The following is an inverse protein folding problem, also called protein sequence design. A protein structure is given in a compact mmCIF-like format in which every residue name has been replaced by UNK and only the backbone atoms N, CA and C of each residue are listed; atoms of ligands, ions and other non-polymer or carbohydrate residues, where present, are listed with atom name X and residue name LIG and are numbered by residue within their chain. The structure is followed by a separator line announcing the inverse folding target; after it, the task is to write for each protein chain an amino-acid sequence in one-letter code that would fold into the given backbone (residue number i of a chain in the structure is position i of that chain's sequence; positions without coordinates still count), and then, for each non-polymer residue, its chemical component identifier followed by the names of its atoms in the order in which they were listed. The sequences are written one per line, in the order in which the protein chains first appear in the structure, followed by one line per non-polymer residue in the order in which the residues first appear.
data_IF_198267618918
#
_entry.id   IF_198267618918
#
_cell.length_a   1.000
_cell.length_b   1.000
_cell.length_c   1.000
_cell.angle_alpha   90.00
_cell.angle_beta   90.00
_cell.angle_gamma   90.00
#
_symmetry.space_group_name_H-M   'P 1'
#
loop_
_entity.id
_entity.type
_entity.pdbx_description
1 polymer ?
#
# COMPACT_ATOMS: atom_id res chain seq x y z
N UNK A 1 15.55 -95.23 8.34
CA UNK A 1 15.25 -95.82 6.37
C UNK A 1 15.59 -94.70 5.26
N UNK A 2 15.59 -94.90 3.63
CA UNK A 2 16.45 -93.98 3.60
C UNK A 2 15.28 -93.94 2.08
N UNK A 3 15.88 -93.02 1.66
CA UNK A 3 15.02 -92.70 -0.22
C UNK A 3 14.35 -91.65 -0.48
N UNK A 4 14.93 -90.48 -0.92
CA UNK A 4 15.17 -90.21 -2.51
C UNK A 4 13.75 -90.02 -3.57
N UNK A 5 13.80 -88.61 -3.92
CA UNK A 5 13.98 -88.56 -5.54
C UNK A 5 12.07 -88.57 -5.85
N UNK A 6 11.76 -87.51 -6.24
CA UNK A 6 10.82 -87.14 -7.25
C UNK A 6 11.02 -86.06 -8.05
N UNK A 7 11.35 -85.78 -9.31
CA UNK A 7 11.27 -84.61 -10.21
C UNK A 7 9.39 -84.12 -10.38
N UNK A 8 9.43 -82.81 -10.70
CA UNK A 8 9.00 -82.18 -12.08
C UNK A 8 8.32 -81.05 -11.59
N UNK A 9 8.64 -80.06 -12.81
CA UNK A 9 8.24 -78.70 -13.38
C UNK A 9 6.99 -78.88 -13.59
N UNK A 10 6.12 -78.03 -13.75
CA UNK A 10 6.41 -76.26 -14.79
C UNK A 10 5.74 -75.27 -13.54
N UNK A 11 6.64 -74.00 -14.61
CA UNK A 11 5.70 -72.91 -14.67
C UNK A 11 4.66 -72.92 -15.14
N UNK A 12 3.74 -72.02 -14.47
CA UNK A 12 3.11 -70.52 -14.92
C UNK A 12 2.53 -69.60 -14.41
N UNK A 13 2.00 -68.65 -14.82
CA UNK A 13 1.90 -67.24 -13.28
C UNK A 13 0.69 -66.82 -13.06
N UNK A 14 0.27 -66.05 -12.02
CA UNK A 14 -0.55 -65.08 -11.57
C UNK A 14 -0.79 -64.53 -10.77
N UNK A 15 -0.66 -63.14 -10.60
CA UNK A 15 -0.99 -61.89 -10.05
C UNK A 15 -1.99 -62.56 -8.42
N UNK A 16 -1.36 -62.20 -7.19
CA UNK A 16 -2.31 -61.25 -6.43
C UNK A 16 -0.88 -60.81 -4.92
N UNK A 17 -1.55 -59.57 -4.44
CA UNK A 17 -1.64 -59.36 -3.23
C UNK A 17 -0.04 -59.39 -2.84
N UNK A 18 0.68 -58.61 -2.82
CA UNK A 18 1.58 -57.55 -1.86
C UNK A 18 0.92 -56.83 -0.68
N UNK A 19 0.39 -56.83 0.22
CA UNK A 19 -0.74 -56.03 1.78
C UNK A 19 1.33 -56.71 2.52
N UNK A 20 1.79 -55.41 2.77
CA UNK A 20 2.66 -55.66 3.85
C UNK A 20 4.32 -55.93 3.63
N UNK A 21 4.87 -54.72 4.04
CA UNK A 21 6.25 -54.39 4.12
C UNK A 21 6.38 -52.48 4.44
N UNK A 22 5.20 -52.16 4.72
CA UNK A 22 5.43 -51.71 6.29
C UNK A 22 7.08 -51.33 6.69
N UNK A 23 7.42 -50.11 7.04
CA UNK A 23 7.64 -49.00 8.05
C UNK A 23 9.38 -49.26 7.49
N UNK A 24 10.04 -47.46 6.74
CA UNK A 24 11.35 -47.09 7.16
C UNK A 24 11.11 -45.74 5.98
N UNK A 25 10.04 -45.57 5.21
CA UNK A 25 10.14 -44.58 4.15
C UNK A 25 8.93 -43.46 4.51
N UNK A 26 8.63 -42.78 5.94
CA UNK A 26 7.14 -42.02 6.42
C UNK A 26 8.09 -41.42 7.69
N UNK A 27 9.70 -40.96 7.37
CA UNK A 27 10.25 -40.00 8.23
C UNK A 27 11.00 -38.69 7.57
N UNK A 28 10.13 -37.99 6.00
CA UNK A 28 10.79 -37.65 5.41
C UNK A 28 10.49 -35.77 4.58
N UNK A 29 9.32 -35.85 5.22
CA UNK A 29 8.21 -34.93 4.83
C UNK A 29 7.82 -34.31 5.57
N UNK A 30 8.28 -34.03 6.51
CA UNK A 30 7.65 -32.75 7.77
C UNK A 30 8.62 -31.25 7.53
N UNK A 31 9.12 -30.69 6.29
CA UNK A 31 9.69 -29.46 6.25
C UNK A 31 7.85 -28.98 6.12
N UNK A 32 7.66 -28.60 7.38
CA UNK A 32 6.73 -27.60 7.92
C UNK A 32 7.52 -25.98 7.65
N UNK A 33 6.62 -25.59 6.85
CA UNK A 33 7.34 -24.64 6.16
C UNK A 33 6.99 -23.56 6.85
N UNK A 34 8.29 -23.15 7.21
CA UNK A 34 7.90 -21.39 8.43
C UNK A 34 7.71 -20.84 6.99
N UNK A 35 6.10 -20.37 6.18
CA UNK A 35 5.97 -19.27 5.98
C UNK A 35 5.92 -17.85 6.94
N UNK A 36 6.98 -17.07 6.56
CA UNK A 36 6.51 -15.57 7.23
C UNK A 36 5.61 -14.83 6.37
N UNK A 37 4.01 -15.51 6.28
CA UNK A 37 3.86 -14.29 5.56
C UNK A 37 3.01 -13.03 6.05
N UNK A 38 4.77 -12.37 6.81
CA UNK A 38 3.93 -11.00 7.03
C UNK A 38 4.21 -10.56 5.49
N UNK A 39 2.75 -10.39 5.40
CA UNK A 39 2.20 -9.46 4.48
C UNK A 39 2.44 -8.19 4.75
N UNK A 40 3.56 -7.41 4.91
CA UNK A 40 3.96 -5.96 5.02
C UNK A 40 3.25 -5.36 4.44
N UNK A 41 2.19 -4.85 4.64
CA UNK A 41 1.07 -3.99 3.86
C UNK A 41 1.77 -2.91 3.48
N UNK A 42 2.20 -3.17 2.23
CA UNK A 42 2.54 -1.90 1.57
C UNK A 42 2.20 -1.13 1.74
N UNK A 43 2.31 -0.13 2.17
CA UNK A 43 1.65 1.56 1.96
C UNK A 43 1.45 1.98 0.61
N UNK A 44 0.37 2.19 0.03
CA UNK A 44 0.86 2.97 -1.36
C UNK A 44 1.95 3.85 -1.29
N UNK A 45 2.47 4.40 -2.71
CA UNK A 45 3.20 5.41 -2.72
C UNK A 45 2.70 6.93 -2.09
N UNK A 46 1.47 6.61 -3.00
CA UNK A 46 0.85 8.05 -2.91
C UNK A 46 0.35 8.42 -1.49
N UNK A 47 -0.18 7.60 -1.02
CA UNK A 47 -0.17 7.39 0.61
C UNK A 47 0.98 8.11 0.92
N UNK A 48 2.34 7.90 1.36
CA UNK A 48 3.00 8.26 1.78
C UNK A 48 3.71 9.81 1.19
N UNK A 49 3.18 9.96 -0.02
CA UNK A 49 3.53 11.40 -0.73
C UNK A 49 3.16 12.54 0.00
N UNK A 50 0.86 12.10 0.16
CA UNK A 50 0.05 12.84 0.74
C UNK A 50 0.56 12.89 2.04
N UNK A 51 0.86 12.76 2.72
CA UNK A 51 1.77 12.18 3.95
C UNK A 51 2.87 13.67 3.95
N UNK A 52 3.50 13.34 3.32
CA UNK A 52 4.91 14.36 2.90
C UNK A 52 4.87 15.70 2.71
N UNK A 53 3.31 15.53 1.80
CA UNK A 53 2.37 17.19 1.38
C UNK A 53 2.36 17.68 3.31
N UNK A 54 1.36 17.16 3.35
CA UNK A 54 0.73 17.36 4.69
C UNK A 54 2.20 18.01 5.80
N UNK A 55 3.10 17.02 6.36
CA UNK A 55 4.01 17.43 6.80
C UNK A 55 5.05 18.17 6.47
N UNK A 56 4.74 18.66 5.47
CA UNK A 56 5.81 19.78 4.57
C UNK A 56 5.03 21.11 4.55
N UNK A 57 3.60 21.14 4.28
CA UNK A 57 2.55 22.17 4.83
C UNK A 57 2.87 22.26 6.46
N UNK A 58 2.57 21.49 7.17
CA UNK A 58 2.61 21.87 7.95
C UNK A 58 3.77 22.29 8.74
N UNK A 59 4.74 22.48 8.77
CA UNK A 59 6.48 22.74 8.83
C UNK A 59 6.76 24.08 8.15
N UNK A 60 5.84 24.27 7.25
CA UNK A 60 6.04 25.54 6.33
C UNK A 60 5.13 26.68 7.29
N UNK A 61 3.83 26.19 7.64
CA UNK A 61 2.74 26.88 8.11
C UNK A 61 3.85 27.64 9.78
N UNK A 62 4.42 26.76 10.35
CA UNK A 62 4.66 26.68 11.37
C UNK A 62 6.28 27.81 11.58
N UNK A 63 6.90 27.96 10.38
CA UNK A 63 8.01 28.94 9.67
C UNK A 63 7.34 30.27 9.63
N UNK A 64 6.48 29.95 9.10
CA UNK A 64 5.77 31.22 8.67
C UNK A 64 5.09 32.03 9.43
N UNK A 65 4.73 31.51 10.26
CA UNK A 65 3.57 31.55 11.32
C UNK A 65 2.15 32.13 10.58
N UNK A 66 2.03 31.26 9.35
CA UNK A 66 0.79 31.53 8.66
C UNK A 66 0.72 30.88 7.73
N UNK A 67 -0.81 30.19 7.47
CA UNK A 67 -0.95 29.01 6.13
C UNK A 67 0.15 29.50 4.77
N UNK A 68 0.86 28.75 4.33
CA UNK A 68 1.30 28.39 2.83
C UNK A 68 0.61 29.18 1.73
N UNK A 69 1.15 29.74 0.84
CA UNK A 69 0.11 30.31 -0.01
C UNK A 69 1.01 29.50 -1.58
N UNK A 70 2.04 29.21 -1.57
CA UNK A 70 2.26 28.81 -2.84
C UNK A 70 3.02 27.08 -2.94
N UNK A 71 3.97 26.82 -3.49
CA UNK A 71 4.72 25.87 -3.60
C UNK A 71 5.94 26.37 -3.71
N UNK A 72 6.04 27.39 -3.76
CA UNK A 72 7.69 28.31 -3.73
C UNK A 72 8.25 28.36 -1.97
N UNK A 73 6.84 28.42 -1.13
CA UNK A 73 7.31 28.59 0.18
C UNK A 73 7.10 27.42 1.19
N UNK A 74 7.26 25.82 0.24
CA UNK A 74 7.48 24.79 0.26
C UNK A 74 8.79 24.27 0.38
N UNK A 75 9.35 25.14 -0.96
CA UNK A 75 10.93 24.55 -1.40
C UNK A 75 11.82 24.45 -0.17
N UNK A 76 12.00 25.65 0.75
CA UNK A 76 12.77 25.97 1.79
C UNK A 76 12.47 25.01 2.68
N UNK A 77 11.22 24.25 3.16
CA UNK A 77 11.38 23.63 3.49
C UNK A 77 11.68 22.09 3.25
N UNK A 78 11.46 21.61 2.08
CA UNK A 78 11.98 20.16 1.57
C UNK A 78 13.67 20.20 1.47
N UNK A 79 14.34 21.30 1.28
CA UNK A 79 16.12 21.85 1.67
C UNK A 79 16.08 21.15 3.13
N UNK A 80 15.40 21.99 3.74
CA UNK A 80 15.71 21.45 5.34
C UNK A 80 15.95 20.12 5.53
N UNK A 81 14.24 19.59 5.50
CA UNK A 81 14.30 18.01 5.34
C UNK A 81 15.23 16.74 4.94
N UNK A 82 16.27 17.58 4.20
CA UNK A 82 16.97 17.02 2.99
C UNK A 82 16.75 15.82 2.08
N UNK A 83 15.19 16.31 1.25
CA UNK A 83 14.10 15.83 0.59
C UNK A 83 14.91 16.40 -0.52
N UNK A 84 15.64 15.39 -1.67
CA UNK A 84 16.69 15.77 -3.07
C UNK A 84 15.39 16.37 -4.00
N UNK A 85 14.33 15.29 -4.10
CA UNK A 85 13.35 15.83 -5.03
C UNK A 85 12.02 16.07 -4.40
N UNK A 86 11.64 17.40 -4.17
CA UNK A 86 10.26 17.98 -4.22
C UNK A 86 9.41 17.09 -4.81
N UNK A 87 9.88 17.35 -6.77
CA UNK A 87 9.05 17.09 -7.69
C UNK A 87 8.42 15.34 -7.45
N UNK A 88 9.24 14.41 -7.05
CA UNK A 88 8.79 13.67 -6.27
C UNK A 88 7.56 13.28 -5.32
N UNK A 89 7.67 13.88 -4.49
CA UNK A 89 6.82 14.17 -3.50
C UNK A 89 5.64 14.69 -3.88
N UNK A 90 5.52 15.98 -4.77
CA UNK A 90 4.15 16.60 -5.00
C UNK A 90 3.86 15.77 -5.85
N UNK A 91 4.41 14.65 -7.10
CA UNK A 91 3.49 14.50 -7.59
C UNK A 91 2.75 12.65 -7.72
N UNK A 92 1.22 12.68 -8.13
CA UNK A 92 0.69 11.17 -7.60
C UNK A 92 1.75 10.21 -8.77
N UNK A 93 1.96 8.97 -8.36
CA UNK A 93 1.79 7.99 -9.26
C UNK A 93 0.97 7.30 -9.99
N UNK A 94 -0.09 7.42 -9.30
CA UNK A 94 -1.39 7.06 -9.81
C UNK A 94 -1.71 7.67 -11.52
N UNK A 95 -2.06 9.06 -11.11
CA UNK A 95 -2.61 9.48 -12.43
C UNK A 95 -1.37 10.70 -13.41
N UNK A 96 -0.30 10.29 -12.71
CA UNK A 96 0.92 10.90 -13.25
C UNK A 96 1.20 12.91 -13.17
N UNK A 97 -0.09 13.31 -12.57
CA UNK A 97 0.13 14.87 -12.52
C UNK A 97 0.38 15.29 -10.76
N UNK A 98 0.87 16.33 -11.31
CA UNK A 98 0.91 17.45 -9.69
C UNK A 98 -0.43 16.81 -8.86
N UNK A 99 -0.36 16.97 -7.26
CA UNK A 99 -1.18 16.65 -6.76
C UNK A 99 -1.53 17.98 -6.06
N UNK A 100 -2.72 18.81 -6.58
CA UNK A 100 -3.12 20.00 -6.22
C UNK A 100 -3.38 20.15 -4.71
N UNK A 101 -2.86 21.42 -4.54
CA UNK A 101 -2.58 21.68 -2.94
C UNK A 101 -3.46 22.85 -2.90
N UNK A 102 -4.43 22.65 -1.48
CA UNK A 102 -5.42 23.93 -1.04
C UNK A 102 -4.37 24.26 -0.06
N UNK A 103 -3.89 26.15 -0.73
CA UNK A 103 -3.71 26.86 -0.48
C UNK A 103 -4.19 27.93 0.96
N UNK A 104 -3.78 28.00 1.46
CA UNK A 104 -4.50 29.49 2.78
C UNK A 104 -4.93 28.62 3.76
N UNK A 105 -4.63 27.31 3.92
CA UNK A 105 -5.53 26.52 4.93
C UNK A 105 -4.80 26.39 6.32
N UNK A 106 -5.24 27.27 7.29
CA UNK A 106 -4.75 26.60 8.66
C UNK A 106 -5.02 25.45 9.16
N UNK A 107 -4.03 24.37 8.70
CA UNK A 107 -4.10 23.02 9.17
C UNK A 107 -3.59 23.16 11.09
N UNK A 108 -3.41 24.09 11.81
CA UNK A 108 -2.74 23.97 12.74
C UNK A 108 -4.14 23.90 13.92
N UNK A 109 -4.92 25.27 13.18
CA UNK A 109 -6.13 26.26 13.96
C UNK A 109 -7.22 25.38 13.00
N UNK A 110 -7.23 24.38 12.15
CA UNK A 110 -8.46 23.76 11.42
C UNK A 110 -8.68 22.56 12.94
N UNK A 111 -9.51 22.38 12.99
CA UNK A 111 -10.07 21.66 14.09
C UNK A 111 -9.68 19.90 14.03
N UNK A 112 -9.00 19.64 14.65
CA UNK A 112 -8.04 17.79 14.90
C UNK A 112 -9.78 17.35 14.28
N UNK A 113 -9.68 16.91 13.00
CA UNK A 113 -10.88 15.75 12.88
C UNK A 113 -11.99 16.93 11.37
N UNK A 114 -10.99 17.89 10.76
CA UNK A 114 -11.72 18.36 9.62
C UNK A 114 -11.47 17.15 8.31
N UNK A 115 -13.01 17.39 7.89
CA UNK A 115 -13.11 16.48 6.76
C UNK A 115 -12.80 17.35 5.24
N UNK A 116 -12.10 18.54 5.14
CA UNK A 116 -11.97 19.10 4.18
C UNK A 116 -10.75 18.98 3.85
N UNK A 117 -10.17 18.75 2.24
CA UNK A 117 -9.54 18.41 1.68
C UNK A 117 -8.59 19.23 1.72
N UNK A 118 -6.89 19.26 2.47
CA UNK A 118 -5.74 20.00 1.96
C UNK A 118 -4.94 19.51 0.86
N UNK A 119 -4.93 18.20 0.28
CA UNK A 119 -4.24 18.00 -0.95
C UNK A 119 -4.89 16.86 -1.47
N UNK A 120 -5.15 16.73 -3.10
CA UNK A 120 -5.94 15.55 -3.94
C UNK A 120 -5.28 15.09 -5.25
N UNK A 121 -5.17 14.44 -5.51
CA UNK A 121 -5.11 13.93 -7.35
C UNK A 121 -5.89 14.52 -7.96
N UNK A 122 -5.29 15.29 -9.51
CA UNK A 122 -6.02 16.57 -10.18
C UNK A 122 -7.41 15.43 -10.88
N UNK A 123 -6.53 14.44 -11.67
CA UNK A 123 -7.68 13.49 -12.29
C UNK A 123 -7.81 12.35 -12.05
N UNK A 124 -7.12 11.34 -10.77
CA UNK A 124 -7.47 10.23 -10.12
C UNK A 124 -7.58 9.16 -11.08
N UNK A 125 -7.82 8.12 -10.70
CA UNK A 125 -7.58 6.88 -11.43
C UNK A 125 -9.37 6.03 -11.17
N UNK A 126 -9.68 5.17 -12.32
CA UNK A 126 -10.92 4.41 -12.36
C UNK A 126 -12.08 5.58 -12.24
N UNK A 127 -12.06 6.72 -12.18
CA UNK A 127 -13.19 7.44 -11.32
C UNK A 127 -13.32 8.01 -9.66
N UNK A 128 -11.84 8.00 -9.32
CA UNK A 128 -11.84 8.01 -8.01
C UNK A 128 -10.19 9.08 -7.60
N UNK A 129 -10.24 10.17 -6.88
CA UNK A 129 -8.93 10.74 -6.31
C UNK A 129 -8.61 10.67 -5.04
N UNK A 130 -7.53 10.12 -4.85
CA UNK A 130 -6.48 10.03 -3.58
C UNK A 130 -6.94 11.90 -3.25
N UNK A 131 -7.31 12.50 -1.68
CA UNK A 131 -7.13 12.90 -1.12
C UNK A 131 -6.64 13.10 0.36
N UNK A 132 -6.03 14.09 0.95
CA UNK A 132 -5.78 13.70 1.95
C UNK A 132 -6.18 15.64 2.60
N UNK A 133 -7.01 14.80 4.32
CA UNK A 133 -7.91 16.01 4.79
C UNK A 133 -6.79 17.06 5.45
N UNK A 134 -7.51 17.95 6.50
CA UNK A 134 -6.53 18.64 6.87
C UNK A 134 -6.54 18.25 8.79
N UNK A 135 -7.24 17.06 8.87
CA UNK A 135 -7.39 16.21 9.75
C UNK A 135 -6.65 14.96 9.34
N UNK A 136 -5.91 15.09 8.30
CA UNK A 136 -4.37 13.99 7.89
C UNK A 136 -5.07 12.37 7.96
N UNK A 137 -6.77 12.58 7.51
CA UNK A 137 -6.61 11.22 6.89
C UNK A 137 -6.85 11.50 5.44
N UNK A 138 -6.23 10.08 5.19
CA UNK A 138 -6.47 9.91 3.36
C UNK A 138 -7.52 9.59 2.94
N UNK A 139 -8.30 9.35 2.04
CA UNK A 139 -9.95 9.05 1.65
C UNK A 139 -9.58 8.92 -0.09
N UNK A 140 -10.01 8.02 -0.28
CA UNK A 140 -9.88 8.11 -1.52
C UNK A 140 -11.85 8.37 -2.17
N UNK A 141 -11.90 9.36 -2.54
CA UNK A 141 -13.18 9.70 -3.28
C UNK A 141 -13.96 9.73 -4.90
N UNK A 142 -14.83 9.41 -4.83
CA UNK A 142 -15.37 9.26 -6.15
C UNK A 142 -16.07 10.59 -7.00
N UNK A 143 -16.40 10.51 -7.88
CA UNK A 143 -16.67 11.80 -8.26
C UNK A 143 -17.40 12.77 -8.13
N UNK A 144 -18.99 11.66 -7.25
CA UNK A 144 -19.94 12.58 -6.71
C UNK A 144 -19.43 13.21 -5.41
N UNK A 145 -18.83 12.41 -4.61
CA UNK A 145 -18.16 12.44 -3.29
C UNK A 145 -17.33 13.63 -3.42
N UNK A 146 -16.87 13.98 -4.76
CA UNK A 146 -15.59 14.95 -4.56
C UNK A 146 -16.30 16.38 -5.12
N UNK A 147 -17.51 16.48 -5.98
CA UNK A 147 -18.35 17.56 -5.81
C UNK A 147 -18.77 17.97 -4.67
N UNK A 148 -19.13 17.59 -3.80
CA UNK A 148 -19.78 17.68 -2.63
C UNK A 148 -18.93 17.92 -0.87
N UNK A 149 -17.66 17.64 -1.09
CA UNK A 149 -16.71 17.99 -0.64
C UNK A 149 -17.12 19.27 0.23
N UNK A 150 -16.61 19.52 1.62
CA UNK A 150 -16.65 20.69 2.22
C UNK A 150 -15.19 21.23 1.95
N UNK A 151 -15.04 22.40 1.31
CA UNK A 151 -13.90 22.68 0.98
C UNK A 151 -13.85 23.96 1.58
N UNK A 152 -12.17 24.48 1.98
CA UNK A 152 -12.41 25.78 2.79
C UNK A 152 -12.64 26.88 2.54
N UNK A 153 -13.29 27.78 2.91
CA UNK A 153 -13.87 29.14 2.55
C UNK A 153 -13.38 29.90 1.75
N UNK A 154 -14.23 29.98 0.21
CA UNK A 154 -13.08 30.51 -0.78
C UNK A 154 -12.58 29.74 -2.23
N UNK A 155 -12.43 28.53 -1.70
CA UNK A 155 -11.93 27.30 -2.63
C UNK A 155 -12.88 26.90 -3.87
N UNK A 156 -12.34 26.80 -4.62
CA UNK A 156 -13.06 26.03 -6.04
C UNK A 156 -12.34 25.26 -6.53
N UNK A 157 -12.38 24.05 -6.47
CA UNK A 157 -11.69 22.83 -7.01
C UNK A 157 -11.81 23.03 -7.91
N UNK A 158 -10.22 22.88 -9.05
CA UNK A 158 -10.44 22.31 -10.13
C UNK A 158 -10.93 21.01 -11.16
N UNK A 159 -11.79 21.47 -12.22
CA UNK A 159 -12.10 20.55 -12.70
C UNK A 159 -11.44 18.80 -13.29
#
# INVERSE_FOLDING_TARGET
MPRLLSEASPLSPKTRSLRFAVTVIAIALTSVSCRPNETVTRIPADHARLRGIATIYAYAAADLGRPPRSVDELLPIFEKASITDPDQTLTSTRDGQPFVIVWGVDVAGVYAGSAAPLAYERLGVDGRRLAITCGLRIKEVNESEFAVLSWPYGYQPEE
#
